data_IF_715502373660
#
_entry.id   IF_715502373660
#
_cell.length_a   1.000
_cell.length_b   1.000
_cell.length_c   1.000
_cell.angle_alpha   90.00
_cell.angle_beta   90.00
_cell.angle_gamma   90.00
#
_symmetry.space_group_name_H-M   'P 1'
#
loop_
_entity.id
_entity.type
_entity.pdbx_description
1 polymer ?
#
# COMPACT_ATOMS: atom_id res chain seq x y z
N UNK A 1 7.74 9.98 34.93
CA UNK A 1 6.35 9.24 33.86
C UNK A 1 7.25 9.37 32.17
N UNK A 2 7.56 7.50 32.12
CA UNK A 2 8.16 7.74 30.90
C UNK A 2 7.16 8.10 29.92
N UNK A 3 7.91 9.13 29.34
CA UNK A 3 7.73 9.23 27.73
C UNK A 3 6.93 8.29 26.91
N UNK A 4 6.22 7.47 26.53
CA UNK A 4 6.01 6.89 25.37
C UNK A 4 5.87 7.87 24.07
N UNK A 5 7.01 8.24 23.81
CA UNK A 5 7.23 8.33 21.91
C UNK A 5 7.42 7.59 21.65
N UNK A 6 6.01 7.06 20.85
CA UNK A 6 6.44 5.59 19.95
C UNK A 6 7.97 5.39 18.80
N UNK A 7 8.15 4.92 18.49
CA UNK A 7 9.65 4.78 18.17
C UNK A 7 9.67 5.03 16.88
N UNK A 8 10.16 5.38 15.60
CA UNK A 8 11.02 4.99 14.66
C UNK A 8 10.05 5.51 13.01
N UNK A 9 10.18 6.78 12.86
CA UNK A 9 9.65 7.00 11.94
C UNK A 9 11.01 6.09 11.18
N UNK A 10 11.04 5.30 9.94
CA UNK A 10 11.87 4.22 9.28
C UNK A 10 11.82 5.31 8.40
N UNK A 11 13.56 6.09 8.37
CA UNK A 11 13.74 7.00 6.88
C UNK A 11 13.65 6.36 5.80
N UNK A 12 13.95 5.63 5.34
CA UNK A 12 14.16 4.77 4.06
C UNK A 12 12.36 4.93 3.26
N UNK A 13 11.58 5.65 3.36
CA UNK A 13 10.03 5.53 3.03
C UNK A 13 9.15 7.23 3.35
N UNK A 14 10.16 7.58 4.21
CA UNK A 14 9.33 9.18 4.95
C UNK A 14 9.52 9.99 3.98
N UNK A 15 8.48 10.21 3.38
CA UNK A 15 8.78 10.89 1.95
C UNK A 15 7.20 10.63 0.78
N UNK A 16 6.81 9.63 1.12
CA UNK A 16 5.95 8.93 -0.26
C UNK A 16 4.35 9.47 0.26
N UNK A 17 4.23 10.43 -0.35
CA UNK A 17 2.72 11.00 -0.29
C UNK A 17 1.94 10.41 -1.29
N UNK A 18 1.28 9.02 -0.43
CA UNK A 18 0.40 7.87 -1.19
C UNK A 18 -0.68 8.34 -1.75
N UNK A 19 -1.48 9.43 -1.34
CA UNK A 19 -2.39 10.29 -2.05
C UNK A 19 -2.09 10.82 -2.76
N UNK A 20 -0.92 11.44 -3.34
CA UNK A 20 -0.69 12.24 -4.18
C UNK A 20 -0.66 11.64 -5.44
N UNK A 21 0.44 10.90 -4.82
CA UNK A 21 0.70 9.50 -5.86
C UNK A 21 -0.44 8.99 -6.60
N UNK A 22 -2.09 8.17 -5.83
CA UNK A 22 -3.27 7.54 -6.68
C UNK A 22 -3.80 9.39 -7.31
N UNK A 23 -3.51 10.21 -6.93
CA UNK A 23 -4.36 11.16 -7.20
C UNK A 23 -3.60 11.86 -8.46
N UNK A 24 -2.07 11.88 -9.15
CA UNK A 24 -1.83 12.14 -9.85
C UNK A 24 -1.87 10.91 -11.33
N UNK A 25 -2.65 9.63 -10.56
CA UNK A 25 -2.72 9.17 -11.98
C UNK A 25 -3.91 8.98 -11.85
N UNK A 26 -5.13 9.80 -11.43
CA UNK A 26 -6.40 10.12 -11.30
C UNK A 26 -7.48 8.64 -11.34
N UNK A 27 -6.37 7.71 -10.14
CA UNK A 27 -7.05 6.66 -9.52
C UNK A 27 -8.53 7.01 -8.52
N UNK A 28 -9.35 6.47 -8.01
CA UNK A 28 -10.03 5.80 -7.02
C UNK A 28 -9.10 4.97 -5.54
N UNK A 29 -9.51 5.14 -4.39
CA UNK A 29 -8.70 4.25 -3.80
C UNK A 29 -8.86 2.79 -3.78
N UNK A 30 -9.79 2.19 -4.06
CA UNK A 30 -10.22 1.06 -4.22
C UNK A 30 -9.26 0.87 -5.79
N UNK A 31 -9.33 1.28 -7.05
CA UNK A 31 -8.26 0.91 -7.65
C UNK A 31 -7.03 0.70 -7.24
N UNK A 32 -6.12 1.71 -6.91
CA UNK A 32 -5.20 1.81 -6.06
C UNK A 32 -4.77 0.94 -5.69
N UNK A 33 -5.31 0.74 -4.42
CA UNK A 33 -5.28 0.00 -3.26
C UNK A 33 -5.31 -1.26 -3.49
N UNK A 34 -5.88 -2.37 -4.34
CA UNK A 34 -6.22 -3.11 -4.58
C UNK A 34 -4.98 -4.22 -5.12
N UNK A 35 -4.86 -3.39 -5.80
CA UNK A 35 -3.10 -3.57 -6.33
C UNK A 35 -2.02 -4.64 -5.47
N UNK A 36 -2.19 -4.34 -4.12
CA UNK A 36 -1.57 -4.20 -3.07
C UNK A 36 -2.03 -5.33 -1.99
N UNK A 37 -3.37 -5.59 -2.60
CA UNK A 37 -3.65 -6.71 -1.54
C UNK A 37 -4.36 -5.70 -0.27
N UNK A 38 -4.19 -4.36 -0.54
CA UNK A 38 -5.25 -3.07 0.78
C UNK A 38 -7.05 -3.32 -0.03
N UNK A 39 -7.53 -2.99 1.13
CA UNK A 39 -8.96 -2.58 0.78
C UNK A 39 -8.78 -1.30 0.70
N UNK A 40 -9.90 -0.70 0.03
CA UNK A 40 -10.39 1.01 0.12
C UNK A 40 -10.73 1.38 1.48
N UNK A 41 -11.07 1.06 2.70
CA UNK A 41 -11.05 1.44 3.45
C UNK A 41 -9.97 1.06 4.74
N UNK A 42 -8.84 0.50 4.17
CA UNK A 42 -7.08 0.43 4.65
C UNK A 42 -6.31 1.52 3.88
N UNK A 43 -6.69 1.56 2.76
CA UNK A 43 -6.03 2.52 2.13
C UNK A 43 -6.54 4.06 2.41
N UNK A 44 -7.94 4.43 2.76
CA UNK A 44 -8.04 5.51 2.90
C UNK A 44 -7.10 5.70 4.48
N UNK A 45 -7.17 4.85 5.38
CA UNK A 45 -6.42 5.18 6.88
C UNK A 45 -5.21 5.27 6.54
N UNK A 46 -4.37 4.44 5.44
CA UNK A 46 -2.70 4.76 5.21
C UNK A 46 -2.64 6.36 4.80
N UNK A 47 -3.69 6.47 3.40
CA UNK A 47 -3.44 8.00 3.19
C UNK A 47 -3.57 8.91 4.17
N UNK A 48 -4.27 8.66 4.76
CA UNK A 48 -4.79 9.37 6.30
C UNK A 48 -3.44 9.37 7.32
N UNK A 49 -3.13 8.50 7.54
CA UNK A 49 -1.68 8.27 8.41
C UNK A 49 -0.91 8.83 7.88
N UNK A 50 -0.78 8.86 6.78
CA UNK A 50 0.80 9.32 5.55
C UNK A 50 1.78 8.27 5.85
N UNK A 51 1.33 7.31 6.33
CA UNK A 51 1.90 5.70 6.59
C UNK A 51 1.71 4.32 6.17
N UNK A 52 2.47 3.35 5.41
CA UNK A 52 1.76 2.12 4.97
C UNK A 52 2.35 1.14 5.92
N UNK A 53 2.18 -0.21 6.42
CA UNK A 53 3.01 -0.85 6.63
C UNK A 53 3.95 -1.30 5.72
N UNK A 54 5.29 -2.08 5.45
CA UNK A 54 6.79 -2.11 5.30
C UNK A 54 6.49 -2.35 4.19
N UNK A 55 5.53 -3.84 4.29
CA UNK A 55 5.68 -4.85 2.70
C UNK A 55 4.86 -4.13 1.71
N UNK A 56 3.76 -3.35 2.48
CA UNK A 56 2.92 -2.62 1.14
C UNK A 56 3.87 -1.22 0.68
N UNK A 57 4.65 -0.75 1.55
CA UNK A 57 5.37 0.55 0.88
C UNK A 57 6.13 0.37 0.28
N UNK A 58 7.05 -1.14 0.01
CA UNK A 58 7.83 -1.85 -0.61
C UNK A 58 7.61 -1.91 -2.20
N UNK A 59 6.28 -2.52 -1.98
CA UNK A 59 5.44 -2.75 -3.31
C UNK A 59 5.21 -1.75 -4.30
N UNK A 60 4.65 -0.76 -3.24
CA UNK A 60 4.18 0.83 -3.76
C UNK A 60 5.41 1.38 -4.63
N UNK A 61 6.48 1.19 -3.86
CA UNK A 61 7.93 1.79 -4.26
C UNK A 61 8.83 0.97 -5.93
N UNK A 62 8.31 -0.41 -5.42
CA UNK A 62 8.29 -0.91 -6.88
C UNK A 62 8.03 -0.96 -8.05
N UNK A 63 6.46 -0.62 -7.89
CA UNK A 63 5.43 -0.60 -8.79
C UNK A 63 6.27 0.86 -9.29
N UNK A 64 5.88 2.18 -8.28
CA UNK A 64 5.88 3.72 -9.22
C UNK A 64 7.24 3.81 -9.94
N UNK A 65 8.71 3.04 -9.20
CA UNK A 65 9.91 2.70 -9.74
C UNK A 65 9.74 2.30 -11.39
N UNK A 66 8.79 1.29 -11.81
CA UNK A 66 8.56 0.73 -12.75
C UNK A 66 9.48 -0.13 -12.94
N UNK A 67 9.68 -1.30 -11.63
CA UNK A 67 10.46 -2.36 -11.46
C UNK A 67 9.54 -3.36 -11.60
N UNK A 68 8.43 -3.11 -11.30
CA UNK A 68 7.27 -4.26 -11.19
C UNK A 68 6.12 -3.95 -11.91
N UNK A 69 5.67 -4.87 -13.30
CA UNK A 69 4.71 -3.65 -14.17
C UNK A 69 3.09 -4.71 -13.47
N UNK A 70 2.36 -3.83 -13.72
CA UNK A 70 0.88 -3.89 -13.32
C UNK A 70 0.35 -5.21 -13.63
N UNK A 71 0.62 -6.17 -14.23
CA UNK A 71 0.24 -7.32 -14.93
C UNK A 71 0.91 -8.32 -14.06
N UNK A 72 1.91 -8.11 -13.62
CA UNK A 72 2.80 -9.01 -12.08
C UNK A 72 2.00 -9.05 -10.87
N UNK A 73 1.16 -7.86 -10.59
CA UNK A 73 1.31 -7.40 -9.40
C UNK A 73 -0.71 -8.12 -9.43
N UNK A 74 -1.31 -8.12 -10.97
CA UNK A 74 -2.66 -8.63 -10.75
C UNK A 74 -2.48 -10.21 -11.36
N UNK A 75 -1.36 -11.38 -11.46
CA UNK A 75 -0.64 -12.31 -11.42
C UNK A 75 -0.83 -12.98 -10.45
N UNK A 76 -0.18 -12.28 -9.23
CA UNK A 76 -0.35 -12.54 -8.04
C UNK A 76 -1.29 -12.25 -7.31
N UNK A 77 -1.93 -11.58 -7.33
CA UNK A 77 -3.47 -11.24 -6.91
C UNK A 77 -4.77 -12.12 -7.29
N UNK A 78 -4.47 -13.22 -8.58
CA UNK A 78 -5.22 -13.98 -8.90
C UNK A 78 -4.64 -15.42 -8.31
N UNK A 79 -3.32 -15.95 -7.80
CA UNK A 79 -2.64 -16.51 -7.05
C UNK A 79 -3.56 -16.64 -5.93
N UNK A 80 -3.10 -15.33 -5.12
CA UNK A 80 -3.66 -15.72 -3.82
C UNK A 80 -5.05 -15.88 -3.80
N UNK A 81 -5.75 -15.27 -4.61
CA UNK A 81 -7.52 -15.12 -4.84
C UNK A 81 -7.84 -17.44 -4.71
N UNK A 82 -7.28 -17.39 -5.80
CA UNK A 82 -7.48 -18.77 -6.28
C UNK A 82 -7.19 -19.69 -5.24
N UNK A 83 -5.90 -19.64 -4.37
CA UNK A 83 -5.57 -20.37 -2.76
C UNK A 83 -6.85 -20.10 -1.78
N UNK A 84 -8.28 -18.84 -1.93
CA UNK A 84 -8.79 -19.15 -0.83
C UNK A 84 -8.24 -18.66 0.06
N UNK A 85 -7.53 -17.77 0.05
CA UNK A 85 -6.89 -17.01 1.23
C UNK A 85 -8.11 -15.29 0.68
N UNK A 86 -8.38 -14.73 1.46
CA UNK A 86 -8.95 -13.18 1.22
C UNK A 86 -7.89 -12.67 0.86
N UNK A 87 -7.54 -11.66 -0.15
CA UNK A 87 -6.81 -10.85 -0.65
C UNK A 87 -6.56 -9.49 0.02
N UNK A 88 -7.38 -9.28 0.54
CA UNK A 88 -7.95 -8.09 1.34
C UNK A 88 -7.05 -7.89 2.55
N UNK A 89 -6.13 -7.02 2.81
CA UNK A 89 -5.76 -6.84 4.47
C UNK A 89 -7.00 -6.25 4.47
N UNK A 90 -7.80 -6.82 5.68
CA UNK A 90 -8.25 -5.98 6.93
C UNK A 90 -7.74 -5.63 7.64
N UNK A 91 -7.64 -4.38 7.77
CA UNK A 91 -7.51 -3.28 8.72
C UNK A 91 -9.23 -3.22 9.06
#
# INVERSE_FOLDING_TARGET
>A
MKDFSHPEKNPALSGMNFRQLRLQRGETQTQFWQRFGVSQSCGSRIEKAGSAPLSVAMLVSLYVSGSIPEHLLQQVMDICSKRGGNPHIMC
#
